data_IF_564123857318
#
_entry.id   IF_564123857318
#
_cell.length_a   1.000
_cell.length_b   1.000
_cell.length_c   1.000
_cell.angle_alpha   90.00
_cell.angle_beta   90.00
_cell.angle_gamma   90.00
#
_symmetry.space_group_name_H-M   'P 1'
#
loop_
_entity.id
_entity.type
_entity.pdbx_description
1 polymer ?
#
# COMPACT_ATOMS: atom_id res chain seq x y z
N UNK A 1 -2.11 7.68 13.73
CA UNK A 1 -3.65 7.90 13.26
C UNK A 1 -3.43 8.97 11.62
N UNK A 2 -3.51 8.43 10.51
CA UNK A 2 -3.03 9.38 9.42
C UNK A 2 -4.82 10.52 8.99
N UNK A 3 -4.37 11.63 8.97
CA UNK A 3 -5.25 12.65 8.82
C UNK A 3 -5.00 13.12 7.24
N UNK A 4 -6.00 13.43 6.74
CA UNK A 4 -5.70 14.29 5.36
C UNK A 4 -7.23 15.49 5.36
N UNK A 5 -7.03 16.32 5.61
CA UNK A 5 -7.77 17.56 5.71
C UNK A 5 -7.83 18.40 4.74
N UNK A 6 -8.89 18.57 3.47
CA UNK A 6 -9.22 19.23 2.33
C UNK A 6 -8.24 19.18 1.28
N UNK A 7 -7.83 18.30 1.05
CA UNK A 7 -6.78 17.83 0.13
C UNK A 7 -7.29 18.78 -1.40
N UNK A 8 -6.68 18.89 -2.22
CA UNK A 8 -6.84 19.58 -3.53
C UNK A 8 -5.74 19.13 -4.43
N UNK A 9 -5.48 18.49 -5.50
CA UNK A 9 -4.65 18.35 -6.48
C UNK A 9 -5.59 18.85 -7.64
N UNK A 10 -4.67 19.45 -9.09
CA UNK A 10 -5.03 19.80 -10.37
C UNK A 10 -3.95 19.57 -10.94
N UNK A 11 -3.86 19.01 -12.28
CA UNK A 11 -2.88 19.13 -13.15
C UNK A 11 -3.42 19.40 -14.60
N UNK A 12 -2.24 20.88 -14.84
CA UNK A 12 -2.43 21.38 -16.39
C UNK A 12 -3.86 21.88 -16.44
N UNK A 13 -4.09 22.80 -14.46
CA UNK A 13 -5.35 22.91 -14.34
C UNK A 13 -6.98 22.69 -14.21
N UNK A 14 -6.67 21.06 -14.83
CA UNK A 14 -7.74 20.13 -14.77
C UNK A 14 -8.38 19.64 -12.86
N UNK A 15 -8.87 19.69 -12.40
CA UNK A 15 -8.98 19.11 -11.12
C UNK A 15 -9.42 17.58 -10.92
N UNK A 16 -8.40 16.95 -10.01
CA UNK A 16 -8.35 15.64 -10.13
C UNK A 16 -8.59 15.25 -8.31
N UNK A 17 -8.48 16.07 -7.71
CA UNK A 17 -9.10 15.76 -6.19
C UNK A 17 -9.55 17.43 -5.72
N UNK A 18 -10.73 17.13 -5.44
CA UNK A 18 -11.36 18.45 -5.17
C UNK A 18 -11.39 18.87 -3.69
N UNK A 19 -11.73 18.46 -2.96
CA UNK A 19 -11.50 17.96 -1.25
C UNK A 19 -11.79 16.82 -0.95
N UNK A 20 -10.74 16.27 -0.62
CA UNK A 20 -10.80 15.16 0.31
C UNK A 20 -10.17 15.28 1.67
N UNK A 21 -11.17 14.43 2.75
CA UNK A 21 -11.39 14.40 4.12
C UNK A 21 -11.30 13.52 4.62
N UNK A 22 -10.37 12.98 5.11
CA UNK A 22 -9.95 11.22 5.54
C UNK A 22 -9.49 11.51 6.70
N UNK A 23 -10.05 10.13 7.67
CA UNK A 23 -9.19 9.81 9.39
C UNK A 23 -9.05 8.28 8.69
N UNK A 24 -7.41 7.98 9.09
CA UNK A 24 -7.47 6.58 9.11
C UNK A 24 -6.93 6.29 10.07
N UNK A 25 -7.88 5.12 10.99
CA UNK A 25 -7.11 4.48 12.80
C UNK A 25 -5.82 3.85 12.54
N UNK A 26 -4.74 3.64 13.07
CA UNK A 26 -4.00 3.02 13.83
C UNK A 26 -4.19 1.70 13.27
N UNK A 27 -3.47 0.62 12.37
CA UNK A 27 -3.95 -0.74 12.13
C UNK A 27 -5.44 -0.78 11.54
N UNK A 28 -6.02 0.24 10.54
CA UNK A 28 -6.82 0.22 10.14
C UNK A 28 -6.61 -0.21 9.14
N UNK A 29 -7.35 -1.41 8.00
CA UNK A 29 -7.15 -1.48 6.65
C UNK A 29 -8.38 -0.76 6.08
N UNK A 30 -7.70 0.36 5.00
CA UNK A 30 -9.19 0.74 3.88
C UNK A 30 -8.69 0.94 2.72
N UNK A 31 -9.82 0.30 2.28
CA UNK A 31 -9.93 0.56 0.34
C UNK A 31 -10.03 1.49 -0.24
N UNK A 32 -9.94 2.01 -0.98
CA UNK A 32 -10.09 3.30 -1.91
C UNK A 32 -10.74 2.52 -3.40
N UNK A 33 -12.18 2.59 -2.99
CA UNK A 33 -12.36 2.33 -4.76
C UNK A 33 -13.62 3.20 -5.38
N UNK A 34 -13.50 3.31 -6.74
CA UNK A 34 -13.76 3.98 -7.90
C UNK A 34 -13.46 3.72 -9.04
N UNK A 35 -14.12 4.40 -10.05
CA UNK A 35 -13.79 4.11 -11.26
C UNK A 35 -12.34 4.54 -11.74
N UNK A 36 -12.10 4.18 -13.14
CA UNK A 36 -10.68 4.44 -13.40
C UNK A 36 -10.50 5.92 -13.59
N UNK A 37 -9.63 6.56 -13.40
CA UNK A 37 -9.18 8.19 -13.83
C UNK A 37 -9.80 9.11 -12.07
N UNK A 38 -10.87 8.19 -11.65
CA UNK A 38 -11.60 9.22 -10.39
C UNK A 38 -10.33 9.77 -8.98
N UNK A 39 -8.94 9.56 -9.50
CA UNK A 39 -8.29 9.95 -8.64
C UNK A 39 -7.10 9.13 -7.46
N UNK A 40 -7.46 7.82 -7.44
CA UNK A 40 -7.69 7.19 -6.51
C UNK A 40 -5.91 7.21 -6.68
N UNK A 41 -4.62 7.09 -7.62
CA UNK A 41 -3.81 6.62 -7.54
C UNK A 41 -2.87 7.84 -7.50
N UNK A 42 -3.93 9.29 -7.73
CA UNK A 42 -3.01 10.42 -7.12
C UNK A 42 -3.25 10.78 -6.16
N UNK A 43 -4.19 10.00 -5.32
CA UNK A 43 -4.59 10.60 -3.21
C UNK A 43 -3.55 9.28 -2.78
N UNK A 44 -3.17 8.34 -3.69
CA UNK A 44 -2.28 7.75 -3.05
C UNK A 44 -0.40 8.05 -3.33
N UNK A 45 -0.27 8.51 -3.84
CA UNK A 45 0.58 9.53 -4.26
C UNK A 45 0.99 10.70 -3.42
N UNK A 46 0.09 11.32 -3.27
CA UNK A 46 0.01 12.30 -2.04
C UNK A 46 -0.14 12.07 -0.60
N UNK A 47 -0.37 10.67 -0.48
CA UNK A 47 0.11 10.67 0.78
C UNK A 47 1.43 9.84 1.09
N UNK A 48 1.85 9.42 -0.41
CA UNK A 48 3.32 9.05 0.12
C UNK A 48 4.21 10.24 -0.28
N UNK A 49 4.00 10.79 -0.67
CA UNK A 49 4.83 12.34 -0.65
C UNK A 49 5.74 12.37 -1.85
N UNK A 50 5.11 11.42 -3.23
CA UNK A 50 5.40 11.48 -5.03
C UNK A 50 4.70 12.70 -5.26
N UNK A 51 3.78 13.38 -4.84
CA UNK A 51 3.15 14.30 -6.03
C UNK A 51 2.76 15.03 -4.41
N UNK A 52 2.92 15.98 -4.24
CA UNK A 52 2.43 17.85 -3.68
C UNK A 52 0.84 18.22 -3.88
N UNK A 53 0.43 18.16 -2.58
CA UNK A 53 -1.23 18.67 -2.51
C UNK A 53 -0.92 20.15 -3.02
N UNK A 54 -1.87 20.59 -3.97
CA UNK A 54 -2.08 21.98 -3.92
C UNK A 54 -3.01 22.95 -3.08
N UNK A 55 -3.69 22.10 -2.32
CA UNK A 55 -3.99 22.77 -0.83
C UNK A 55 -4.34 21.89 0.46
N UNK A 56 -4.30 22.04 1.50
CA UNK A 56 -5.19 21.23 2.33
C UNK A 56 -3.38 20.63 2.99
N UNK A 57 -3.87 19.72 4.45
CA UNK A 57 -2.93 18.87 4.81
C UNK A 57 -2.97 17.56 5.44
N UNK A 58 -1.89 16.80 5.18
CA UNK A 58 -1.38 15.78 5.62
C UNK A 58 -1.14 15.52 6.95
N UNK A 59 -1.52 14.58 8.24
CA UNK A 59 -1.00 14.58 9.09
C UNK A 59 -0.91 13.19 9.49
N UNK A 60 0.17 12.54 10.18
CA UNK A 60 0.34 11.59 10.99
C UNK A 60 0.79 11.88 12.36
N UNK A 61 -0.09 10.88 13.20
CA UNK A 61 0.25 11.21 14.57
C UNK A 61 0.50 12.69 15.19
N UNK A 62 -0.55 13.54 14.35
CA UNK A 62 -0.33 15.03 14.76
C UNK A 62 0.96 15.75 14.72
N UNK A 63 1.63 14.85 13.73
CA UNK A 63 2.90 15.82 12.72
C UNK A 63 2.39 16.15 11.21
N UNK A 64 2.31 17.21 10.79
CA UNK A 64 1.86 17.28 9.63
C UNK A 64 3.62 17.21 8.29
N UNK A 65 3.01 16.07 7.82
CA UNK A 65 3.76 15.59 6.26
C UNK A 65 3.83 16.11 4.97
N UNK A 66 2.63 17.29 5.27
CA UNK A 66 2.25 18.15 4.02
C UNK A 66 3.31 18.70 2.75
N UNK A 67 4.49 18.92 3.32
CA UNK A 67 5.65 19.12 2.58
C UNK A 67 6.57 18.12 2.98
N UNK A 68 6.56 17.12 3.78
CA UNK A 68 7.59 15.97 4.18
C UNK A 68 8.08 15.07 2.86
N UNK A 69 8.78 15.26 2.30
CA UNK A 69 9.46 14.19 1.13
C UNK A 69 9.54 12.88 1.83
N UNK A 70 8.94 12.16 0.69
CA UNK A 70 9.09 10.43 0.65
C UNK A 70 9.71 9.58 1.67
N UNK A 71 10.79 9.81 1.23
CA UNK A 71 12.05 9.13 2.23
C UNK A 71 12.22 9.22 3.64
N UNK A 72 11.08 10.33 3.89
CA UNK A 72 11.60 10.58 5.54
C UNK A 72 9.72 10.74 5.93
N UNK A 73 8.73 10.19 5.27
CA UNK A 73 7.16 9.56 6.05
C UNK A 73 6.93 8.64 6.44
N UNK A 74 8.22 7.97 5.80
CA UNK A 74 7.99 6.11 7.03
C UNK A 74 7.28 5.59 5.81
N UNK A 75 6.21 5.66 4.90
CA UNK A 75 5.58 5.15 4.04
C UNK A 75 6.10 4.27 3.14
N UNK A 76 5.46 2.98 3.18
CA UNK A 76 6.01 2.36 1.93
C UNK A 76 4.83 1.58 0.93
N UNK A 77 5.23 1.38 -0.40
CA UNK A 77 4.08 1.28 -1.51
C UNK A 77 4.42 -0.40 -2.52
N UNK A 78 3.52 -1.06 -2.04
CA UNK A 78 3.48 -2.26 -3.60
C UNK A 78 2.73 -1.68 -4.51
N UNK A 79 3.28 -1.90 -5.33
CA UNK A 79 3.01 -0.49 -7.19
C UNK A 79 2.07 -1.78 -7.38
N UNK A 80 1.69 -1.79 -8.63
CA UNK A 80 0.84 -2.76 -9.46
C UNK A 80 1.54 -3.93 -10.34
N UNK A 81 2.64 -3.24 -10.48
CA UNK A 81 4.11 -4.23 -11.39
C UNK A 81 4.78 -4.75 -10.65
N UNK A 82 4.83 -4.68 -9.10
CA UNK A 82 5.75 -5.23 -8.08
C UNK A 82 6.92 -4.21 -8.30
N UNK A 83 7.35 -3.86 -9.04
CA UNK A 83 8.91 -2.99 -9.00
C UNK A 83 9.65 -3.59 -8.49
N UNK A 84 9.97 -4.85 -9.11
CA UNK A 84 11.24 -5.97 -8.64
C UNK A 84 12.32 -5.90 -9.14
N UNK A 85 13.95 -5.55 -8.93
CA UNK A 85 14.24 -5.11 -9.24
C UNK A 85 14.64 -7.00 -9.95
N UNK A 86 14.97 -6.86 -11.51
CA UNK A 86 15.23 -7.73 -12.47
C UNK A 86 16.47 -8.23 -12.42
N UNK A 87 17.90 -7.64 -12.01
CA UNK A 87 18.75 -8.15 -12.00
C UNK A 87 19.56 -8.85 -10.61
N UNK A 88 18.35 -8.74 -9.83
CA UNK A 88 18.27 -9.40 -8.19
C UNK A 88 17.67 -11.01 -8.05
N UNK A 89 18.04 -11.59 -7.38
CA UNK A 89 17.29 -12.87 -6.53
C UNK A 89 16.32 -12.48 -5.86
N UNK A 90 15.68 -13.06 -5.50
CA UNK A 90 14.28 -12.98 -4.33
C UNK A 90 15.24 -12.52 -3.34
N UNK A 91 16.04 -12.94 -2.32
CA UNK A 91 16.37 -12.88 -1.20
C UNK A 91 17.30 -10.78 -1.31
N UNK A 92 18.06 -11.28 -2.22
CA UNK A 92 18.42 -9.61 -2.57
C UNK A 92 17.36 -8.31 -2.48
N UNK A 93 16.34 -9.02 -3.16
CA UNK A 93 15.13 -8.12 -3.50
C UNK A 93 14.56 -7.26 -2.22
N UNK A 94 14.40 -8.41 -1.20
CA UNK A 94 13.68 -8.44 0.38
C UNK A 94 14.62 -7.50 0.97
N UNK A 95 16.09 -8.29 0.65
CA UNK A 95 17.06 -7.18 1.56
C UNK A 95 17.42 -5.88 0.73
N UNK A 96 17.28 -5.66 -0.05
CA UNK A 96 17.99 -4.17 -0.62
C UNK A 96 17.76 -3.00 0.39
N UNK A 97 16.60 -2.63 0.42
CA UNK A 97 16.31 -1.53 1.61
C UNK A 97 16.92 -1.64 2.82
N UNK A 98 17.65 -2.82 3.31
CA UNK A 98 18.27 -2.77 4.47
C UNK A 98 19.92 -2.14 4.20
N UNK A 99 20.15 -2.36 2.75
CA UNK A 99 21.73 -1.74 3.17
C UNK A 99 21.89 -0.64 3.18
N UNK A 100 20.64 0.49 3.03
CA UNK A 100 20.58 1.67 3.53
C UNK A 100 20.25 2.08 4.42
N UNK A 101 19.58 1.40 5.54
CA UNK A 101 18.95 1.40 6.69
C UNK A 101 19.52 0.30 7.39
N UNK A 102 20.65 -0.16 8.41
CA UNK A 102 20.93 -1.13 8.44
C UNK A 102 20.36 -1.06 10.23
N UNK A 103 19.99 -2.77 10.99
CA UNK A 103 19.41 -2.60 11.93
C UNK A 103 18.13 -2.06 12.37
N UNK A 104 17.47 -1.89 11.12
CA UNK A 104 16.03 -1.42 11.16
C UNK A 104 15.12 -2.68 11.36
N UNK A 105 15.89 -3.97 10.73
CA UNK A 105 15.05 -5.28 11.04
C UNK A 105 16.11 -6.23 11.31
N UNK A 106 16.03 -7.27 12.64
CA UNK A 106 17.03 -8.26 12.40
C UNK A 106 16.99 -9.46 12.05
N UNK A 107 18.12 -10.07 11.80
CA UNK A 107 17.73 -11.39 10.88
C UNK A 107 16.50 -12.37 11.20
N UNK A 108 16.61 -12.30 11.67
CA UNK A 108 15.02 -13.10 13.00
C UNK A 108 13.97 -12.73 11.96
N UNK A 109 13.80 -11.07 12.09
CA UNK A 109 12.58 -10.95 11.80
C UNK A 109 12.41 -10.99 10.48
N UNK A 110 13.27 -11.00 9.53
CA UNK A 110 13.63 -10.65 7.84
C UNK A 110 13.43 -12.90 7.64
N UNK A 111 13.82 -13.40 8.48
CA UNK A 111 13.27 -15.16 8.18
C UNK A 111 12.08 -15.43 8.61
N UNK A 112 11.31 -15.15 9.74
CA UNK A 112 9.93 -14.97 9.84
C UNK A 112 9.07 -14.66 9.18
N UNK A 113 9.47 -13.47 8.30
CA UNK A 113 8.53 -12.52 7.55
C UNK A 113 8.92 -13.63 6.25
N UNK A 114 9.88 -14.01 5.43
CA UNK A 114 10.02 -14.81 4.42
C UNK A 114 9.57 -16.36 4.88
N UNK A 115 9.24 -16.96 5.64
CA UNK A 115 8.56 -18.08 6.28
C UNK A 115 7.44 -17.54 5.96
N UNK A 116 6.49 -16.87 6.42
CA UNK A 116 5.36 -15.99 6.69
C UNK A 116 4.43 -15.92 5.46
N UNK A 117 5.35 -15.72 4.22
CA UNK A 117 5.10 -15.41 2.92
C UNK A 117 5.47 -16.76 2.21
N UNK A 118 5.68 -17.47 2.58
CA UNK A 118 6.10 -19.06 2.29
C UNK A 118 7.10 -19.02 1.24
N UNK A 119 8.03 -17.97 1.05
CA UNK A 119 9.38 -17.68 -0.10
C UNK A 119 11.09 -18.74 0.67
N UNK A 120 10.28 -19.14 1.09
CA UNK A 120 12.16 -19.73 1.44
C UNK A 120 12.15 -20.80 0.26
N UNK A 121 11.34 -21.33 0.14
CA UNK A 121 12.02 -22.17 -1.45
C UNK A 121 12.65 -21.42 -2.81
N UNK A 122 12.32 -20.48 -2.56
CA UNK A 122 12.19 -19.21 -3.60
C UNK A 122 13.21 -18.14 -3.54
N UNK A 123 14.36 -18.38 -2.38
CA UNK A 123 15.50 -16.84 -2.12
C UNK A 123 16.47 -17.12 -3.06
N UNK A 124 16.62 -18.11 -4.18
CA UNK A 124 17.84 -17.56 -5.05
C UNK A 124 17.51 -17.97 -6.22
N UNK A 125 16.30 -17.95 -6.74
CA UNK A 125 15.57 -17.47 -7.74
C UNK A 125 15.46 -16.27 -8.46
N UNK A 126 15.60 -15.78 -9.92
CA UNK A 126 15.37 -14.60 -10.13
C UNK A 126 14.02 -14.24 -10.22
N UNK A 127 13.34 -12.88 -10.34
CA UNK A 127 12.27 -12.46 -10.67
C UNK A 127 11.67 -12.95 -11.96
N UNK A 128 12.29 -13.34 -12.88
CA UNK A 128 12.05 -13.66 -14.52
C UNK A 128 10.82 -15.15 -14.11
N UNK A 129 11.59 -16.37 -12.76
CA UNK A 129 11.40 -17.70 -12.36
C UNK A 129 10.51 -17.25 -11.72
N UNK A 130 9.14 -16.13 -11.32
CA UNK A 130 8.76 -16.66 -10.31
C UNK A 130 7.23 -16.34 -11.17
N UNK A 131 5.73 -16.66 -10.61
CA UNK A 131 4.62 -16.58 -10.56
C UNK A 131 4.26 -14.87 -10.29
N UNK A 132 3.09 -14.74 -10.89
CA UNK A 132 2.65 -12.96 -10.34
C UNK A 132 2.45 -13.18 -8.87
N UNK A 133 1.97 -14.51 -8.01
CA UNK A 133 1.45 -14.61 -6.88
C UNK A 133 2.95 -14.24 -6.11
N UNK A 134 3.85 -15.04 -6.35
CA UNK A 134 5.37 -15.51 -5.67
C UNK A 134 5.76 -13.86 -6.02
N UNK A 135 5.93 -12.91 -6.95
CA UNK A 135 6.27 -11.56 -7.31
C UNK A 135 5.86 -10.44 -6.15
N UNK A 136 4.01 -11.00 -6.17
CA UNK A 136 3.47 -10.50 -4.95
C UNK A 136 4.43 -10.09 -4.02
N UNK A 137 4.25 -11.12 -3.12
CA UNK A 137 4.85 -11.74 -1.91
C UNK A 137 5.93 -11.77 -1.96
N UNK A 138 7.11 -11.50 -2.67
CA UNK A 138 8.09 -10.43 -2.65
C UNK A 138 8.39 -9.51 -2.73
N UNK A 139 7.09 -8.52 -3.28
CA UNK A 139 7.31 -7.07 -3.41
C UNK A 139 6.61 -6.72 -2.02
N UNK A 140 5.78 -7.15 -1.32
CA UNK A 140 5.16 -7.58 0.06
C UNK A 140 6.67 -7.85 1.45
N UNK A 141 7.42 -8.62 1.28
CA UNK A 141 8.81 -8.68 2.05
C UNK A 141 9.60 -7.72 2.45
N UNK A 142 9.91 -7.66 0.47
CA UNK A 142 10.62 -6.13 0.28
C UNK A 142 10.08 -4.79 1.17
N UNK A 143 9.06 -4.77 1.07
CA UNK A 143 8.08 -3.55 2.04
C UNK A 143 8.32 -3.74 3.13
N UNK A 144 7.47 -5.25 4.00
CA UNK A 144 7.58 -5.38 5.21
C UNK A 144 8.87 -5.05 5.87
N UNK A 145 10.72 -5.92 5.78
CA UNK A 145 11.28 -5.71 6.40
C UNK A 145 11.93 -4.24 6.32
N UNK A 146 10.84 -3.30 6.19
CA UNK A 146 11.37 -1.64 6.11
C UNK A 146 10.78 -1.41 7.40
N UNK A 147 10.06 -2.02 8.30
CA UNK A 147 8.89 -1.65 9.19
C UNK A 147 8.05 -0.56 8.89
N UNK A 148 7.59 -0.35 7.69
CA UNK A 148 6.95 1.12 7.32
C UNK A 148 5.67 1.29 8.72
N UNK A 149 5.41 2.64 9.19
CA UNK A 149 4.10 2.82 9.53
C UNK A 149 3.09 2.84 8.94
N UNK A 150 3.04 2.93 7.57
CA UNK A 150 1.83 2.75 6.54
C UNK A 150 2.17 1.88 5.48
N UNK A 151 1.58 0.97 5.42
CA UNK A 151 1.47 0.37 4.00
C UNK A 151 0.67 0.63 2.79
N UNK A 152 1.05 0.68 1.61
CA UNK A 152 0.14 1.66 0.57
C UNK A 152 -0.20 0.25 -0.13
N UNK A 153 -0.82 -0.27 -1.17
CA UNK A 153 -1.09 -1.40 -2.15
C UNK A 153 -1.79 -0.70 -2.99
N UNK A 154 -1.12 -0.29 -4.32
CA UNK A 154 -1.59 -0.09 -5.61
C UNK A 154 -1.93 -1.65 -6.36
N UNK A 155 -3.62 -1.89 -6.35
CA UNK A 155 -4.09 -2.74 -7.34
C UNK A 155 -3.42 -4.14 -6.91
N UNK A 156 -3.27 -4.67 -5.50
CA UNK A 156 -2.37 -5.72 -5.39
C UNK A 156 -2.72 -7.31 -5.84
N UNK A 157 -4.07 -7.05 -6.03
CA UNK A 157 -4.48 -8.12 -6.60
C UNK A 157 -5.35 -8.30 -8.18
N UNK A 158 -5.22 -7.42 -9.27
CA UNK A 158 -5.55 -7.00 -10.02
C UNK A 158 -5.10 -7.98 -11.35
N UNK A 159 -3.39 -8.71 -11.34
CA UNK A 159 -2.95 -9.39 -12.11
C UNK A 159 -3.04 -11.25 -11.83
N UNK A 160 -4.08 -11.60 -10.48
CA UNK A 160 -3.66 -12.57 -10.10
C UNK A 160 -5.09 -13.28 -10.42
N UNK A 161 -5.55 -14.81 -10.72
CA UNK A 161 -6.18 -15.42 -10.58
C UNK A 161 -7.00 -16.72 -9.43
N UNK A 162 -8.37 -16.46 -9.28
CA UNK A 162 -9.09 -17.38 -9.04
C UNK A 162 -7.97 -17.60 -7.40
N UNK A 163 -7.75 -19.15 -7.11
CA UNK A 163 -6.98 -19.55 -5.55
C UNK A 163 -5.83 -18.63 -5.41
N UNK A 164 -5.45 -18.43 -6.33
CA UNK A 164 -3.96 -17.44 -5.74
C UNK A 164 -4.16 -15.93 -5.11
N UNK A 165 -5.55 -15.32 -5.83
CA UNK A 165 -5.98 -14.41 -5.83
C UNK A 165 -6.76 -14.20 -4.14
N UNK A 166 -7.02 -15.35 -3.72
CA UNK A 166 -7.93 -15.49 -2.63
C UNK A 166 -6.52 -15.75 -1.22
N UNK A 167 -5.63 -16.54 -1.59
CA UNK A 167 -4.32 -16.97 -1.09
C UNK A 167 -3.53 -15.49 -0.29
N UNK A 168 -3.60 -14.78 -1.51
CA UNK A 168 -2.79 -13.23 -1.32
C UNK A 168 -4.00 -12.52 -0.52
N UNK A 169 -5.06 -12.30 -0.22
CA UNK A 169 -6.12 -11.93 0.29
C UNK A 169 -5.64 -11.91 1.57
N UNK A 170 -5.81 -13.22 1.88
CA UNK A 170 -5.54 -13.71 3.48
C UNK A 170 -4.28 -13.56 3.81
N UNK A 171 -3.05 -13.58 3.35
CA UNK A 171 -1.71 -13.03 3.40
C UNK A 171 -1.82 -11.54 3.89
N UNK A 172 -2.37 -10.31 3.15
CA UNK A 172 -2.20 -9.26 3.45
C UNK A 172 -3.11 -9.08 4.57
N UNK A 173 -4.37 -9.45 4.74
CA UNK A 173 -5.09 -9.35 6.05
C UNK A 173 -4.17 -9.80 7.22
N UNK A 174 -3.50 -11.58 7.32
CA UNK A 174 -2.64 -11.88 8.11
C UNK A 174 -1.27 -10.61 8.64
N UNK A 175 -0.74 -10.55 7.96
CA UNK A 175 0.27 -9.36 7.97
C UNK A 175 -0.13 -7.89 8.51
N UNK A 176 -1.42 -7.53 8.40
CA UNK A 176 -1.87 -6.09 8.83
C UNK A 176 -2.33 -6.14 10.20
N UNK A 177 -2.90 -7.58 10.45
CA UNK A 177 -3.32 -7.94 12.07
C UNK A 177 -2.15 -8.17 12.20
N UNK A 178 -1.44 -9.21 12.24
CA UNK A 178 -0.27 -9.51 12.93
C UNK A 178 1.03 -8.35 13.45
N UNK A 179 0.97 -7.49 12.20
CA UNK A 179 2.41 -6.37 12.38
C UNK A 179 1.03 -4.86 12.94
N UNK A 180 0.12 -5.15 13.64
CA UNK A 180 -0.37 -3.86 13.47
C UNK A 180 -0.61 -2.34 12.58
N UNK A 181 -0.54 -2.96 11.30
CA UNK A 181 -0.39 -2.31 10.34
C UNK A 181 -1.43 -1.46 9.82
N UNK A 182 -1.44 0.00 9.57
CA UNK A 182 -2.44 1.01 8.85
C UNK A 182 -2.28 0.36 7.44
N UNK A 183 -3.00 0.08 6.80
CA UNK A 183 -2.97 -0.51 5.18
C UNK A 183 -4.11 0.20 4.63
N UNK A 184 -3.84 1.12 3.16
CA UNK A 184 -4.32 1.73 2.51
C UNK A 184 -4.45 1.06 1.16
N UNK A 185 -5.18 0.44 0.45
CA UNK A 185 -5.22 -0.42 -0.69
C UNK A 185 -6.45 0.10 -1.88
N UNK A 186 -5.60 0.24 -2.86
CA UNK A 186 -6.49 0.77 -3.98
C UNK A 186 -6.95 -0.26 -4.85
N UNK A 187 -8.26 -0.33 -5.44
CA UNK A 187 -8.67 -1.18 -5.97
C UNK A 187 -9.96 -0.47 -6.74
N UNK A 188 -10.01 -1.28 -7.92
CA UNK A 188 -11.56 -1.02 -9.06
C UNK A 188 -12.17 -2.05 -8.54
N UNK A 189 -12.27 -3.12 -7.95
CA UNK A 189 -13.04 -4.19 -7.53
C UNK A 189 -13.18 -3.85 -6.15
N UNK A 190 -14.99 -4.06 -6.22
CA UNK A 190 -15.60 -3.94 -4.96
C UNK A 190 -15.52 -4.97 -4.08
N UNK A 191 -15.37 -6.43 -4.77
CA UNK A 191 -15.32 -7.70 -3.74
C UNK A 191 -14.31 -7.64 -3.01
N UNK A 192 -12.68 -7.60 -3.26
CA UNK A 192 -12.05 -7.03 -2.92
C UNK A 192 -11.80 -5.81 -1.85
N UNK A 193 -12.61 -4.84 -2.15
CA UNK A 193 -12.53 -3.54 -1.08
C UNK A 193 -13.69 -4.18 0.07
N UNK A 194 -14.60 -4.62 -0.27
CA UNK A 194 -15.55 -5.41 0.76
C UNK A 194 -15.14 -6.38 1.60
N UNK A 195 -13.89 -7.36 1.16
CA UNK A 195 -13.49 -8.09 1.88
C UNK A 195 -12.35 -8.06 2.46
N UNK A 196 -11.49 -7.12 2.17
CA UNK A 196 -9.84 -6.56 2.50
C UNK A 196 -10.43 -6.10 4.01
N UNK A 197 -11.12 -4.91 3.81
CA UNK A 197 -10.75 -3.45 4.67
C UNK A 197 -11.70 -3.32 5.42
N UNK A 198 -11.67 -2.58 6.76
CA UNK A 198 -12.91 -2.81 7.71
C UNK A 198 -13.34 -1.45 7.20
N UNK A 199 -13.07 -0.35 6.54
CA UNK A 199 -13.56 0.50 5.89
C UNK A 199 -12.99 0.83 4.45
N UNK A 200 -14.19 1.38 3.99
CA UNK A 200 -14.24 1.54 2.31
C UNK A 200 -14.51 2.89 1.82
N UNK A 201 -13.55 3.85 1.33
CA UNK A 201 -13.89 4.77 0.95
C UNK A 201 -13.88 4.56 -0.86
N UNK A 202 -14.82 5.50 -0.94
CA UNK A 202 -15.59 5.73 -2.54
C UNK A 202 -15.20 7.00 -2.80
N UNK A 203 -14.44 6.96 -4.26
CA UNK A 203 -14.30 8.23 -4.96
C UNK A 203 -15.07 8.29 -6.27
N UNK A 204 -15.66 9.42 -6.27
CA UNK A 204 -16.09 9.71 -7.48
C UNK A 204 -16.26 11.46 -8.09
N UNK A 205 -15.59 11.32 -9.52
CA UNK A 205 -15.28 12.70 -10.26
C UNK A 205 -14.07 13.59 -9.06
N UNK A 206 -13.54 12.90 -8.04
CA UNK A 206 -12.52 13.76 -7.45
C UNK A 206 -12.77 14.57 -5.81
N UNK A 207 -14.09 13.80 -5.49
CA UNK A 207 -14.87 13.50 -4.04
C UNK A 207 -14.77 12.35 -3.77
N UNK A 208 -15.36 12.49 -2.03
CA UNK A 208 -15.53 11.67 -1.29
C UNK A 208 -17.32 11.21 -1.54
N UNK A 209 -17.50 9.94 -2.12
CA UNK A 209 -19.19 9.95 -2.27
C UNK A 209 -19.21 9.08 -1.04
N UNK A 210 -18.66 8.01 -0.40
CA UNK A 210 -19.03 7.58 0.65
C UNK A 210 -17.61 7.21 1.80
N UNK A 211 -17.40 6.68 2.87
CA UNK A 211 -16.66 6.36 3.73
C UNK A 211 -17.33 5.22 4.85
N UNK A 212 -17.24 4.21 5.05
CA UNK A 212 -18.01 3.23 5.84
C UNK A 212 -17.74 2.03 5.58
N UNK A 213 -18.35 1.39 6.57
CA UNK A 213 -17.81 -0.16 6.89
C UNK A 213 -18.50 -1.24 5.35
N UNK A 214 -18.02 -1.86 5.56
CA UNK A 214 -18.10 -2.87 4.40
C UNK A 214 -19.67 -3.10 4.36
N UNK A 215 -20.53 -3.31 5.41
CA UNK A 215 -21.99 -3.48 5.20
C UNK A 215 -22.54 -2.52 5.82
N UNK A 216 -22.09 -1.12 5.40
CA UNK A 216 -22.94 -0.05 5.01
C UNK A 216 -22.98 -0.01 3.81
N UNK A 217 -21.70 0.10 2.61
CA UNK A 217 -22.21 0.15 1.51
C UNK A 217 -22.91 -1.10 0.60
#
# INVERSE_FOLDING_TARGET
MLELEHIQKSFDGVPVLKDISLQVADGEIVSILGPSGCGKTTLLNLILGIVDADSGRICYDGQDLTRTPMEKRGFNIVFQDYALFPNLNVLQNITYGLRNKPGISTKEEVEELIDLLGLREHLSKRIDQLSGGQKQRVALARTMVMKPKILLLDEPLSALDGVIKESIKDRIKTIAREYHLTTIIVTHDPEEALTLSDRVLIIEQGTISQYAKPEEI
#
